data_IF_176209735265
#
_entry.id   IF_176209735265
#
_cell.length_a   1.000
_cell.length_b   1.000
_cell.length_c   1.000
_cell.angle_alpha   90.00
_cell.angle_beta   90.00
_cell.angle_gamma   90.00
#
_symmetry.space_group_name_H-M   'P 1'
#
loop_
_entity.id
_entity.type
_entity.pdbx_description
1 polymer ?
#
# COMPACT_ATOMS: atom_id res chain seq x y z
N UNK A 1 17.39 10.50 22.99
CA UNK A 1 17.34 11.88 23.27
C UNK A 1 15.91 12.22 22.18
N UNK A 2 14.83 12.48 22.91
CA UNK A 2 13.56 12.45 22.19
C UNK A 2 13.81 14.20 21.49
N UNK A 3 13.56 13.68 19.72
CA UNK A 3 13.92 14.52 18.90
C UNK A 3 12.27 15.38 18.89
N UNK A 4 12.39 16.82 19.24
CA UNK A 4 11.48 17.90 19.59
C UNK A 4 10.57 17.73 18.12
N UNK A 5 9.69 18.31 18.11
CA UNK A 5 9.27 18.97 17.02
C UNK A 5 8.99 20.28 16.79
N UNK A 6 10.08 20.73 15.99
CA UNK A 6 9.96 21.99 16.53
C UNK A 6 8.93 23.40 15.95
N UNK A 7 7.56 23.03 15.43
CA UNK A 7 6.66 23.15 14.98
C UNK A 7 5.57 23.31 16.40
N UNK A 8 5.22 21.94 17.49
CA UNK A 8 4.75 21.51 18.32
C UNK A 8 5.20 21.19 19.60
N UNK A 9 5.36 21.51 20.70
CA UNK A 9 5.94 20.93 22.09
C UNK A 9 5.46 19.72 22.61
N UNK A 10 5.45 19.08 21.73
CA UNK A 10 4.97 17.68 21.93
C UNK A 10 6.29 16.08 21.36
N UNK A 11 6.38 14.91 22.38
CA UNK A 11 7.22 14.38 21.48
C UNK A 11 7.00 14.10 20.27
N UNK A 12 8.26 13.63 19.57
CA UNK A 12 8.22 13.01 17.96
C UNK A 12 7.42 12.42 17.17
N UNK A 13 6.29 11.26 18.15
CA UNK A 13 5.77 10.35 18.05
C UNK A 13 4.55 10.40 17.98
N UNK A 14 4.12 11.74 18.31
CA UNK A 14 2.38 11.83 18.44
C UNK A 14 1.85 13.28 17.54
N UNK A 15 0.82 12.82 16.95
CA UNK A 15 0.27 13.98 15.87
C UNK A 15 -1.33 14.23 16.83
N UNK A 16 -1.27 15.15 17.18
CA UNK A 16 -3.10 15.82 17.16
C UNK A 16 -3.47 16.74 16.01
N UNK A 17 -4.85 15.77 15.13
CA UNK A 17 -5.20 15.85 14.07
C UNK A 17 -5.82 17.61 13.73
N UNK A 18 -6.64 18.08 14.66
CA UNK A 18 -6.65 19.39 14.88
C UNK A 18 -5.68 20.37 14.46
N UNK A 19 -4.39 20.04 14.92
CA UNK A 19 -3.30 21.38 14.95
C UNK A 19 -2.51 21.24 13.58
N UNK A 20 -3.57 19.96 12.63
CA UNK A 20 -2.79 20.66 10.62
C UNK A 20 -4.64 20.58 10.41
N UNK A 21 -4.72 21.79 10.28
CA UNK A 21 -6.05 22.25 9.65
C UNK A 21 -6.59 22.41 7.66
N UNK A 22 -5.09 22.15 7.16
CA UNK A 22 -4.89 21.75 6.15
C UNK A 22 -4.67 20.76 5.57
N UNK A 23 -5.33 19.37 6.22
CA UNK A 23 -5.43 17.91 5.77
C UNK A 23 -4.07 17.49 6.91
N UNK A 24 -4.26 16.30 7.42
CA UNK A 24 -3.43 15.05 8.00
C UNK A 24 -3.86 13.64 6.89
N UNK A 25 -2.73 13.16 5.90
CA UNK A 25 -3.12 11.73 5.53
C UNK A 25 -2.16 10.93 6.36
N UNK A 26 -2.35 9.31 6.16
CA UNK A 26 -1.73 8.56 7.40
C UNK A 26 -1.74 7.19 5.58
N UNK A 27 -0.96 6.12 5.63
CA UNK A 27 -0.48 4.93 5.28
C UNK A 27 0.98 4.21 5.84
N UNK A 28 0.43 2.78 5.59
CA UNK A 28 1.53 1.83 5.71
C UNK A 28 2.58 1.98 4.52
N UNK A 29 3.62 2.43 4.79
CA UNK A 29 5.18 2.48 3.99
C UNK A 29 4.81 0.93 2.91
N UNK A 30 4.87 0.87 1.87
CA UNK A 30 5.29 -0.45 1.01
C UNK A 30 6.63 -0.26 0.00
N UNK A 31 7.03 -1.18 -0.17
CA UNK A 31 8.18 -0.55 -1.42
C UNK A 31 7.50 -0.14 -2.71
N UNK A 32 8.46 0.50 -3.51
CA UNK A 32 8.28 0.90 -4.48
C UNK A 32 7.98 -0.20 -5.70
N UNK A 33 7.12 -0.56 -6.35
CA UNK A 33 7.03 -1.49 -7.33
C UNK A 33 8.19 -1.56 -7.53
N UNK A 34 8.60 -0.41 -8.75
CA UNK A 34 10.01 -0.21 -9.25
C UNK A 34 10.55 0.87 -9.24
N UNK A 35 11.79 0.45 -8.35
CA UNK A 35 13.12 1.56 -8.51
C UNK A 35 14.28 0.91 -8.92
N UNK A 36 14.61 2.52 -9.48
CA UNK A 36 15.63 2.73 -10.06
C UNK A 36 16.95 3.37 -9.57
N UNK A 37 16.39 4.50 -8.61
CA UNK A 37 16.94 5.10 -7.77
C UNK A 37 17.93 5.03 -6.30
N UNK A 38 17.79 3.65 -6.02
CA UNK A 38 18.70 2.76 -5.29
C UNK A 38 18.64 3.54 -3.73
N UNK A 39 17.78 3.72 -3.15
CA UNK A 39 17.47 4.11 -2.08
C UNK A 39 16.78 3.32 -1.07
N UNK A 40 17.02 3.11 -0.28
CA UNK A 40 16.66 2.59 1.37
C UNK A 40 15.10 2.28 1.32
N UNK A 41 14.35 1.57 0.96
CA UNK A 41 12.43 1.83 1.24
C UNK A 41 12.74 2.47 2.82
N UNK A 42 11.59 3.15 2.90
CA UNK A 42 11.78 4.22 3.66
C UNK A 42 10.13 3.98 4.88
N UNK A 43 10.42 2.47 5.75
CA UNK A 43 9.51 1.75 6.74
C UNK A 43 8.74 2.45 7.70
N UNK A 44 6.97 1.80 7.95
CA UNK A 44 6.70 2.25 8.74
C UNK A 44 5.26 3.23 8.58
N UNK A 45 4.90 4.02 9.55
CA UNK A 45 3.33 4.66 9.34
C UNK A 45 3.78 6.17 8.58
N UNK A 46 3.68 6.20 7.46
CA UNK A 46 3.61 7.63 6.10
C UNK A 46 3.30 8.88 6.64
N UNK A 47 3.58 9.61 7.10
CA UNK A 47 2.69 10.60 7.23
C UNK A 47 2.53 11.83 6.72
N UNK A 48 1.12 12.52 5.67
CA UNK A 48 1.96 13.44 5.54
C UNK A 48 1.15 14.85 6.75
N UNK A 49 0.78 15.86 6.79
CA UNK A 49 0.43 17.07 7.45
C UNK A 49 0.76 18.42 6.68
N UNK A 50 0.26 19.26 6.85
CA UNK A 50 -0.26 20.67 6.18
C UNK A 50 -1.01 21.29 7.46
N UNK A 51 -0.35 22.88 7.63
CA UNK A 51 -1.06 23.73 8.19
C UNK A 51 -2.01 24.48 7.48
N UNK A 52 -1.91 24.23 5.57
CA UNK A 52 -3.47 24.81 5.41
C UNK A 52 -3.35 24.20 4.14
N UNK A 53 -4.52 24.37 3.58
CA UNK A 53 -4.96 23.16 2.55
C UNK A 53 -4.07 23.22 1.29
N UNK A 54 -3.59 24.57 0.90
CA UNK A 54 -2.54 24.86 -0.48
C UNK A 54 -1.18 24.74 0.16
N UNK A 55 -0.90 24.74 1.38
CA UNK A 55 0.83 24.89 2.39
C UNK A 55 1.73 23.82 1.77
N UNK A 56 2.75 23.75 1.56
CA UNK A 56 3.79 23.00 1.55
C UNK A 56 3.13 21.61 2.36
N UNK A 57 3.69 20.39 2.60
CA UNK A 57 3.59 19.64 3.23
C UNK A 57 4.95 20.16 4.66
N UNK A 58 4.25 19.86 6.07
CA UNK A 58 5.15 20.29 7.08
C UNK A 58 5.59 18.97 7.84
N UNK A 59 5.16 18.34 7.79
CA UNK A 59 5.29 16.48 8.20
C UNK A 59 5.54 15.62 6.48
N UNK A 60 6.47 15.07 6.19
CA UNK A 60 6.34 14.18 4.67
C UNK A 60 7.60 13.27 5.45
N UNK A 61 7.29 12.01 6.27
CA UNK A 61 8.30 11.02 6.68
C UNK A 61 7.45 9.73 7.03
N UNK A 62 8.15 9.15 7.11
CA UNK A 62 8.14 7.60 7.89
C UNK A 62 7.96 7.45 9.49
N UNK A 63 7.40 6.70 10.35
CA UNK A 63 7.52 6.69 11.66
C UNK A 63 7.32 5.16 11.73
N UNK A 64 8.63 4.08 12.53
CA UNK A 64 8.00 2.83 12.92
C UNK A 64 6.69 3.10 13.69
N UNK A 65 6.05 3.79 14.94
CA UNK A 65 5.06 4.01 15.22
C UNK A 65 4.54 5.43 15.45
N UNK A 66 3.11 6.13 15.49
CA UNK A 66 3.09 7.25 16.23
C UNK A 66 1.39 7.46 16.64
N UNK A 67 1.32 7.82 17.85
CA UNK A 67 0.11 8.32 18.39
C UNK A 67 -0.70 9.00 17.48
N UNK A 68 -1.78 8.69 17.46
CA UNK A 68 -2.67 9.59 16.74
C UNK A 68 -3.90 10.61 17.36
N UNK A 69 -4.00 11.42 17.86
CA UNK A 69 -4.67 12.02 18.75
C UNK A 69 -6.07 12.47 17.62
N UNK A 70 -7.41 12.30 18.22
CA UNK A 70 -8.77 12.95 17.56
C UNK A 70 -9.59 13.38 18.84
N UNK A 71 -10.24 14.35 19.12
CA UNK A 71 -11.11 14.25 20.34
C UNK A 71 -10.94 13.83 21.28
N UNK A 72 -9.68 14.21 21.70
CA UNK A 72 -9.01 13.72 23.03
C UNK A 72 -9.35 12.17 23.34
N UNK A 73 -9.36 11.16 22.27
CA UNK A 73 -9.12 10.05 21.81
C UNK A 73 -7.68 9.91 21.47
N UNK A 74 -6.75 8.88 21.54
CA UNK A 74 -5.52 8.35 20.93
C UNK A 74 -5.54 6.64 20.59
N UNK A 75 -4.75 6.71 19.46
CA UNK A 75 -4.57 5.49 18.45
C UNK A 75 -3.35 5.84 18.35
N UNK A 76 -2.48 4.32 19.15
CA UNK A 76 -1.01 3.88 18.46
C UNK A 76 -0.93 3.33 17.09
N UNK A 77 -0.35 4.10 16.12
CA UNK A 77 -0.29 3.18 15.02
C UNK A 77 0.64 2.65 14.81
N UNK A 78 0.63 1.60 14.53
CA UNK A 78 2.37 0.64 14.00
C UNK A 78 2.66 0.40 13.00
N UNK A 79 3.43 0.29 12.30
CA UNK A 79 4.11 0.11 11.18
C UNK A 79 3.06 -1.70 10.72
N UNK A 80 2.82 -2.78 11.93
CA UNK A 80 2.22 -4.11 11.08
C UNK A 80 0.89 -3.43 10.94
N UNK A 81 -0.01 -2.77 11.71
CA UNK A 81 -1.20 -2.37 11.91
C UNK A 81 -1.30 -1.50 10.38
N UNK A 82 -0.54 -0.51 10.05
CA UNK A 82 -0.77 0.04 9.07
C UNK A 82 -0.82 -0.27 7.88
N UNK A 83 0.47 -0.86 7.78
CA UNK A 83 0.96 -2.26 6.27
C UNK A 83 -0.13 -2.76 6.07
N UNK A 84 -0.32 -3.86 7.05
CA UNK A 84 -1.49 -4.96 6.75
C UNK A 84 -3.05 -3.68 6.27
N UNK A 85 -3.50 -2.95 6.94
CA UNK A 85 -4.51 -2.23 6.37
C UNK A 85 -4.47 -1.58 5.15
N UNK A 86 -2.91 -0.65 4.86
CA UNK A 86 -3.09 -0.35 3.57
C UNK A 86 -2.68 -1.67 2.26
N UNK A 87 -2.74 -3.26 3.01
CA UNK A 87 -2.61 -4.05 1.83
C UNK A 87 -4.09 -4.79 2.14
N UNK A 88 -4.98 -4.90 2.97
CA UNK A 88 -6.24 -5.37 2.78
C UNK A 88 -7.28 -4.18 2.41
N UNK A 89 -6.95 -3.09 2.39
CA UNK A 89 -7.79 -1.90 1.88
C UNK A 89 -8.43 -1.83 0.09
N UNK A 90 -7.07 -2.32 -0.09
CA UNK A 90 -7.57 -1.86 -1.83
C UNK A 90 -8.62 -3.61 -2.66
N UNK A 91 -8.74 -4.60 -1.36
CA UNK A 91 -9.74 -5.52 -1.90
C UNK A 91 -11.08 -5.39 -1.46
N UNK A 92 -11.93 -6.20 -2.30
CA UNK A 92 -13.16 -6.02 -1.73
C UNK A 92 -13.86 -7.09 -0.83
N UNK A 93 -13.67 -7.02 0.23
CA UNK A 93 -13.68 -7.46 1.63
C UNK A 93 -13.88 -6.86 3.03
N UNK A 94 -14.68 -7.44 3.94
CA UNK A 94 -15.16 -6.84 5.21
C UNK A 94 -13.68 -6.79 5.86
N UNK A 95 -13.05 -5.48 6.60
CA UNK A 95 -11.78 -5.26 7.57
C UNK A 95 -12.64 -4.69 8.36
N UNK A 96 -12.26 -5.46 9.85
CA UNK A 96 -12.78 -5.55 11.07
C UNK A 96 -12.01 -5.04 12.27
N UNK A 97 -12.77 -4.72 13.11
CA UNK A 97 -11.94 -4.12 14.58
C UNK A 97 -12.40 -5.51 15.25
N UNK A 98 -11.93 -5.98 15.80
CA UNK A 98 -12.21 -7.40 17.35
C UNK A 98 -11.51 -7.61 17.69
N UNK A 99 -11.79 -7.72 19.14
CA UNK A 99 -10.83 -8.37 20.22
C UNK A 99 -11.13 -9.61 20.59
N UNK A 100 -10.15 -10.60 21.24
CA UNK A 100 -9.82 -11.71 20.90
C UNK A 100 -10.85 -12.12 22.48
N UNK A 101 -11.51 -13.25 22.56
CA UNK A 101 -12.46 -13.57 22.98
C UNK A 101 -12.03 -14.30 24.24
N UNK A 102 -10.49 -14.91 24.14
CA UNK A 102 -10.01 -15.17 25.75
C UNK A 102 -8.89 -14.13 26.61
N UNK A 103 -8.45 -13.19 25.51
CA UNK A 103 -7.59 -12.30 26.52
C UNK A 103 -7.93 -10.48 26.31
N UNK A 104 -9.28 -10.29 25.69
CA UNK A 104 -9.47 -8.80 25.37
C UNK A 104 -8.78 -7.54 24.39
N UNK A 105 -7.36 -8.79 24.01
CA UNK A 105 -6.27 -8.08 23.22
C UNK A 105 -6.71 -7.64 21.91
N UNK A 106 -6.59 -6.36 20.85
CA UNK A 106 -7.39 -6.73 19.86
C UNK A 106 -6.60 -7.53 18.54
N UNK A 107 -7.08 -7.99 17.80
CA UNK A 107 -6.54 -8.97 16.69
C UNK A 107 -5.69 -7.94 15.30
N UNK A 108 -5.10 -8.37 14.94
CA UNK A 108 -4.33 -7.66 13.64
C UNK A 108 -3.92 -9.01 12.78
N UNK A 109 -4.71 -9.22 11.60
CA UNK A 109 -4.18 -10.15 10.84
C UNK A 109 -3.23 -9.13 10.06
N UNK A 110 -2.08 -10.11 9.64
CA UNK A 110 -0.96 -9.32 9.34
C UNK A 110 -0.14 -10.41 8.26
N UNK A 111 0.67 -9.56 7.40
CA UNK A 111 1.41 -10.14 5.98
C UNK A 111 0.24 -11.18 5.34
N UNK A 112 0.41 -12.45 4.69
CA UNK A 112 -0.44 -13.22 4.04
C UNK A 112 -2.08 -13.07 4.27
N UNK A 113 -2.29 -13.24 5.52
CA UNK A 113 -3.64 -12.97 6.20
C UNK A 113 -4.05 -12.01 6.65
N UNK A 114 -3.23 -10.78 5.59
CA UNK A 114 -3.94 -8.99 6.47
C UNK A 114 -4.52 -9.33 4.22
N UNK A 115 -4.74 -10.63 3.50
CA UNK A 115 -5.34 -10.19 2.55
C UNK A 115 -5.42 -11.29 1.89
N UNK A 116 -6.05 -12.49 3.31
CA UNK A 116 -7.05 -13.83 2.99
C UNK A 116 -8.82 -13.65 4.36
N UNK A 117 -9.40 -13.18 3.82
CA UNK A 117 -10.47 -13.49 5.02
C UNK A 117 -10.35 -14.59 5.30
N UNK A 118 -10.81 -14.41 6.20
CA UNK A 118 -10.94 -15.65 7.25
C UNK A 118 -12.26 -15.36 8.18
N UNK A 119 -12.73 -16.54 8.56
CA UNK A 119 -14.01 -17.00 9.75
C UNK A 119 -13.39 -16.80 10.80
N UNK A 120 -11.60 -17.37 11.47
CA UNK A 120 -10.90 -17.91 12.12
C UNK A 120 -9.74 -16.85 12.47
N UNK A 121 -9.83 -16.37 13.01
CA UNK A 121 -8.06 -15.33 14.02
C UNK A 121 -7.75 -15.58 15.45
N UNK A 122 -6.20 -15.97 14.92
CA UNK A 122 -5.32 -16.62 16.12
C UNK A 122 -4.75 -14.66 17.03
N UNK A 123 -5.09 -15.18 18.08
CA UNK A 123 -4.44 -13.86 18.93
C UNK A 123 -2.88 -14.08 19.31
N UNK A 124 -1.93 -12.83 18.49
CA UNK A 124 -0.41 -12.96 18.77
C UNK A 124 -0.11 -12.82 20.22
N UNK A 125 -1.00 -12.62 20.98
CA UNK A 125 -0.56 -12.11 22.37
C UNK A 125 -0.88 -13.70 23.37
N UNK A 126 -2.10 -14.71 22.96
CA UNK A 126 -2.42 -15.53 24.20
C UNK A 126 -2.72 -16.98 23.51
N UNK A 127 -2.60 -16.70 21.60
CA UNK A 127 -2.70 -17.47 20.76
C UNK A 127 -4.40 -18.27 20.71
N UNK A 128 -5.26 -17.55 21.68
CA UNK A 128 -6.51 -18.27 21.38
C UNK A 128 -7.04 -17.28 20.12
N UNK A 129 -8.46 -18.97 19.37
CA UNK A 129 -8.86 -18.41 18.90
C UNK A 129 -10.11 -17.97 18.64
N UNK A 130 -10.80 -16.58 17.74
CA UNK A 130 -11.62 -15.94 17.75
C UNK A 130 -12.17 -16.09 16.54
N UNK A 131 -13.67 -16.21 16.53
CA UNK A 131 -14.11 -16.91 15.53
C UNK A 131 -15.24 -15.87 14.96
N UNK A 132 -15.31 -15.62 13.56
CA UNK A 132 -16.62 -14.63 13.11
C UNK A 132 -17.49 -15.23 12.11
N UNK A 133 -18.47 -14.77 12.28
CA UNK A 133 -19.70 -14.99 11.35
C UNK A 133 -19.53 -15.63 10.20
N UNK A 134 -18.89 -14.40 9.44
CA UNK A 134 -18.65 -14.40 8.29
C UNK A 134 -16.93 -14.10 7.73
N UNK A 135 -16.33 -14.40 6.52
CA UNK A 135 -14.93 -14.10 6.38
C UNK A 135 -14.50 -12.41 6.84
N UNK A 136 -13.39 -12.61 7.14
CA UNK A 136 -12.94 -10.79 7.40
C UNK A 136 -11.60 -10.62 7.26
N UNK A 137 -11.32 -9.95 7.55
CA UNK A 137 -9.95 -9.25 8.16
C UNK A 137 -9.80 -8.49 9.38
N UNK A 138 -9.09 -8.94 10.39
CA UNK A 138 -9.09 -8.32 11.35
C UNK A 138 -7.82 -7.06 11.17
N UNK A 139 -8.46 -6.17 11.98
CA UNK A 139 -7.22 -4.75 12.12
C UNK A 139 -7.64 -3.70 13.04
N UNK A 140 -7.05 -3.12 14.15
CA UNK A 140 -7.52 -2.27 14.72
C UNK A 140 -8.53 -1.27 14.23
N UNK A 141 -7.31 -0.84 13.14
CA UNK A 141 -7.85 0.77 12.65
C UNK A 141 -9.12 0.99 12.25
N UNK A 142 -9.69 -0.05 12.53
CA UNK A 142 -11.36 -0.07 11.82
C UNK A 142 -12.03 0.86 13.17
N UNK A 143 -11.62 0.35 14.42
CA UNK A 143 -11.88 1.22 15.60
C UNK A 143 -11.97 2.73 15.71
N UNK A 144 -10.71 3.13 14.82
CA UNK A 144 -9.93 4.37 14.46
C UNK A 144 -10.90 4.93 14.01
N UNK A 145 -10.96 4.93 12.54
CA UNK A 145 -12.06 5.07 11.57
C UNK A 145 -13.58 5.60 12.18
N UNK A 146 -13.94 4.39 13.32
CA UNK A 146 -14.79 4.76 13.70
C UNK A 146 -15.14 6.03 14.56
N UNK A 147 -14.27 6.27 15.48
CA UNK A 147 -14.15 7.59 16.30
C UNK A 147 -13.78 8.79 15.09
N UNK A 148 -13.28 8.19 14.32
CA UNK A 148 -13.07 9.64 13.11
C UNK A 148 -14.23 9.96 12.71
N UNK A 149 -15.35 9.05 12.45
CA UNK A 149 -16.67 9.21 11.52
C UNK A 149 -16.48 8.86 10.20
N UNK A 150 -15.12 8.62 10.08
CA UNK A 150 -14.72 8.05 8.78
C UNK A 150 -14.68 6.17 8.30
N UNK A 151 -16.14 5.71 7.78
CA UNK A 151 -16.24 3.99 7.87
C UNK A 151 -15.57 3.99 6.52
N UNK A 152 -15.21 4.97 5.47
CA UNK A 152 -15.15 4.27 4.23
C UNK A 152 -13.37 3.47 4.29
N UNK A 153 -13.33 2.50 3.87
CA UNK A 153 -11.99 1.77 3.25
C UNK A 153 -11.29 2.49 2.29
N UNK A 154 -12.63 2.45 1.26
CA UNK A 154 -12.56 3.34 -0.03
C UNK A 154 -12.99 3.69 -0.51
N UNK A 155 -12.12 5.27 -0.15
CA UNK A 155 -12.73 6.84 -0.40
C UNK A 155 -13.30 6.66 -1.65
N UNK A 156 -14.01 7.84 -2.26
CA UNK A 156 -13.94 8.31 -3.14
C UNK A 156 -12.86 9.15 -3.72
N UNK A 157 -12.32 8.77 -4.42
CA UNK A 157 -11.09 9.43 -5.21
C UNK A 157 -11.34 9.69 -6.43
N UNK A 158 -10.30 10.73 -7.21
CA UNK A 158 -10.29 11.47 -8.09
C UNK A 158 -8.34 11.09 -9.04
N UNK A 159 -8.71 10.48 -10.11
CA UNK A 159 -7.98 10.07 -11.18
C UNK A 159 -7.40 11.77 -11.31
N UNK A 160 -6.36 12.29 -11.54
CA UNK A 160 -5.77 13.57 -11.48
C UNK A 160 -5.27 13.36 -12.80
N UNK A 161 -5.99 14.27 -13.35
CA UNK A 161 -5.29 14.52 -15.25
C UNK A 161 -4.56 15.31 -15.69
N UNK A 162 -3.11 13.89 -15.32
CA UNK A 162 -1.98 13.94 -15.27
C UNK A 162 -1.18 13.24 -15.75
N UNK A 163 -0.30 13.58 -17.00
CA UNK A 163 0.28 12.83 -18.02
C UNK A 163 2.26 12.61 -17.54
N UNK A 164 2.75 11.86 -17.64
CA UNK A 164 4.21 11.38 -17.26
C UNK A 164 4.72 10.71 -18.36
N UNK A 165 5.94 10.83 -18.86
CA UNK A 165 6.88 10.09 -19.09
C UNK A 165 7.86 9.89 -18.33
N UNK A 166 8.51 8.56 -18.40
CA UNK A 166 9.58 8.34 -17.16
C UNK A 166 10.96 8.29 -18.34
N UNK A 167 11.87 8.92 -18.87
CA UNK A 167 12.74 8.60 -19.52
C UNK A 167 13.94 8.70 -18.64
N UNK A 168 15.16 7.85 -18.64
CA UNK A 168 16.64 8.06 -18.15
C UNK A 168 16.97 9.76 -18.49
N UNK A 169 17.04 10.17 -19.97
CA UNK A 169 17.74 10.87 -20.14
C UNK A 169 17.12 12.72 -19.62
N UNK A 170 16.10 12.43 -19.14
CA UNK A 170 15.26 13.16 -18.33
C UNK A 170 15.29 13.15 -16.56
N UNK A 171 15.30 11.83 -16.25
CA UNK A 171 15.45 11.67 -14.89
C UNK A 171 16.86 10.58 -14.95
N UNK A 172 18.14 11.28 -14.78
CA UNK A 172 19.26 10.33 -15.10
C UNK A 172 19.50 9.97 -13.49
N UNK A 173 18.85 10.61 -12.46
CA UNK A 173 19.36 9.88 -10.95
C UNK A 173 17.82 8.92 -10.98
N UNK A 174 17.43 8.32 -11.71
CA UNK A 174 16.39 7.41 -11.68
C UNK A 174 15.05 7.56 -11.13
N UNK A 175 14.10 7.03 -10.73
CA UNK A 175 13.04 7.17 -10.43
C UNK A 175 12.23 6.08 -9.42
N UNK A 176 11.19 6.25 -8.53
CA UNK A 176 10.01 5.03 -8.05
C UNK A 176 9.30 5.14 -8.12
N UNK A 177 8.43 4.39 -8.12
CA UNK A 177 6.53 3.53 -8.66
C UNK A 177 6.33 3.47 -7.69
N UNK A 178 4.99 3.75 -7.29
CA UNK A 178 4.07 2.83 -6.33
C UNK A 178 2.64 3.16 -6.75
N UNK A 179 1.91 2.04 -6.66
CA UNK A 179 0.39 2.51 -6.87
C UNK A 179 -0.11 3.12 -5.85
N UNK A 180 -1.36 4.09 -5.51
CA UNK A 180 -1.70 5.21 -4.92
C UNK A 180 -3.12 3.72 -4.21
N UNK A 181 -2.66 3.53 -2.65
CA UNK A 181 -3.83 3.02 -1.43
C UNK A 181 -4.49 4.24 -1.11
N UNK A 182 -5.76 3.83 -1.03
CA UNK A 182 -6.54 4.39 0.26
C UNK A 182 -5.94 4.64 1.76
N UNK A 183 -5.78 6.19 1.99
CA UNK A 183 -5.10 5.97 3.46
C UNK A 183 -6.16 5.95 4.17
N UNK A 184 -5.27 5.09 5.81
CA UNK A 184 -5.67 5.05 7.07
C UNK A 184 -6.85 6.07 7.47
N UNK A 185 -5.94 7.32 7.19
CA UNK A 185 -6.23 8.55 7.78
C UNK A 185 -6.33 9.61 6.34
N UNK A 186 -7.44 10.81 6.00
CA UNK A 186 -7.18 11.55 5.20
C UNK A 186 -8.52 12.74 6.06
N UNK A 187 -7.69 14.05 6.40
CA UNK A 187 -8.49 14.97 6.88
C UNK A 187 -9.01 16.06 5.95
N UNK A 188 -8.63 16.22 4.86
CA UNK A 188 -8.29 17.44 3.87
C UNK A 188 -9.68 17.14 3.36
N UNK A 189 -10.02 18.39 3.06
CA UNK A 189 -11.50 18.54 2.42
C UNK A 189 -11.27 18.22 0.99
N UNK A 190 -9.96 18.55 0.38
CA UNK A 190 -10.12 18.18 -0.85
C UNK A 190 -10.23 16.27 -0.98
N UNK A 191 -10.52 15.97 -2.43
CA UNK A 191 -10.73 14.06 -2.59
C UNK A 191 -9.13 13.51 -2.54
N UNK A 192 -8.84 12.57 -1.95
CA UNK A 192 -7.95 11.75 -2.49
C UNK A 192 -7.63 11.59 -4.02
N UNK A 193 -5.87 11.76 -4.26
CA UNK A 193 -5.55 11.68 -5.52
C UNK A 193 -5.16 10.19 -5.29
N UNK A 194 -6.07 9.29 -6.56
CA UNK A 194 -5.71 7.62 -6.73
C UNK A 194 -5.50 7.15 -8.13
N UNK A 195 -4.08 7.14 -8.55
CA UNK A 195 -3.26 6.42 -9.66
C UNK A 195 -2.04 6.09 -9.75
N UNK A 196 -0.87 6.24 -9.81
CA UNK A 196 0.40 6.11 -9.64
C UNK A 196 1.20 7.03 -9.42
N UNK A 197 1.77 6.96 -8.40
CA UNK A 197 2.38 8.28 -7.55
C UNK A 197 3.79 7.58 -7.94
N UNK A 198 4.84 9.19 -7.93
CA UNK A 198 5.87 8.50 -9.31
C UNK A 198 6.98 9.78 -8.05
N UNK A 199 8.05 9.41 -7.70
CA UNK A 199 9.00 10.09 -7.71
C UNK A 199 10.13 9.53 -8.40
N UNK A 200 11.24 11.36 -9.11
CA UNK A 200 11.97 11.03 -10.03
C UNK A 200 12.76 12.10 -9.88
N UNK A 201 14.56 11.57 -10.04
CA UNK A 201 15.33 12.49 -10.06
C UNK A 201 15.96 13.35 -10.53
N UNK A 202 16.94 14.00 -10.61
CA UNK A 202 18.05 14.94 -11.65
C UNK A 202 19.50 13.96 -11.14
N UNK A 203 20.26 14.11 -11.56
CA UNK A 203 21.47 13.85 -11.91
C UNK A 203 22.23 14.16 -10.83
N UNK A 204 21.68 14.85 -9.75
CA UNK A 204 22.29 15.73 -8.80
C UNK A 204 21.53 14.50 -7.04
N UNK A 205 20.61 13.40 -7.59
CA UNK A 205 20.15 12.91 -6.57
C UNK A 205 19.43 13.87 -6.02
N UNK A 206 18.52 14.97 -6.24
CA UNK A 206 17.19 15.64 -5.70
C UNK A 206 15.91 15.07 -6.35
N UNK A 207 14.81 14.97 -5.71
CA UNK A 207 14.14 14.75 -6.44
C UNK A 207 13.29 15.71 -6.73
N UNK A 208 12.76 15.63 -7.95
CA UNK A 208 12.30 17.41 -9.32
C UNK A 208 10.75 16.54 -9.60
N UNK A 209 10.20 15.78 -9.58
CA UNK A 209 8.78 14.87 -9.18
C UNK A 209 8.68 13.96 -7.94
N UNK A 210 7.67 14.68 -7.49
CA UNK A 210 6.88 14.02 -6.24
C UNK A 210 4.81 14.06 -6.32
N UNK A 211 4.62 13.51 -7.03
CA UNK A 211 3.26 13.93 -7.50
C UNK A 211 2.51 12.32 -7.75
N UNK A 212 1.37 11.95 -8.07
CA UNK A 212 0.43 11.11 -8.53
C UNK A 212 -0.20 11.44 -9.62
N UNK A 213 -0.62 10.40 -11.17
CA UNK A 213 -0.71 10.65 -12.63
C UNK A 213 -1.67 9.75 -13.00
N UNK A 214 -2.18 9.98 -13.48
CA UNK A 214 -3.54 8.88 -14.43
C UNK A 214 -3.07 7.78 -15.50
N UNK A 215 -1.53 8.32 -16.05
CA UNK A 215 -1.15 7.90 -17.64
C UNK A 215 0.37 7.89 -16.65
N UNK A 216 1.32 6.44 -16.71
CA UNK A 216 2.91 6.80 -16.28
C UNK A 216 3.12 5.79 -17.68
N UNK A 217 4.36 6.44 -18.34
CA UNK A 217 4.88 5.73 -19.08
C UNK A 217 6.09 5.32 -18.57
N UNK A 218 6.75 4.36 -18.92
CA UNK A 218 8.39 4.20 -19.26
C UNK A 218 8.80 3.21 -20.40
N UNK A 219 9.81 3.83 -20.92
CA UNK A 219 10.33 3.57 -22.24
C UNK A 219 9.40 3.24 -23.34
N UNK A 220 8.04 3.76 -23.70
CA UNK A 220 7.06 3.76 -24.24
C UNK A 220 6.29 2.95 -23.73
N UNK A 221 6.21 2.03 -22.72
CA UNK A 221 5.13 1.29 -21.93
C UNK A 221 4.27 1.95 -21.16
N UNK A 222 2.94 2.16 -20.92
CA UNK A 222 2.02 2.50 -20.40
C UNK A 222 1.96 1.58 -19.64
N UNK A 223 1.64 1.97 -17.92
CA UNK A 223 1.93 0.73 -17.19
C UNK A 223 0.62 1.13 -16.29
N UNK A 224 -0.72 0.03 -16.41
CA UNK A 224 -1.85 -0.16 -15.85
C UNK A 224 -1.48 -0.06 -14.37
N UNK A 225 -2.54 0.65 -13.87
CA UNK A 225 -2.86 1.16 -12.47
C UNK A 225 -2.73 0.24 -11.45
N UNK A 226 -4.00 -0.85 -11.89
CA UNK A 226 -4.61 -1.91 -10.75
C UNK A 226 -3.17 -2.60 -10.65
N UNK A 227 -2.81 -2.67 -11.94
CA UNK A 227 -1.57 -4.42 -11.75
C UNK A 227 -0.62 -3.83 -10.77
N UNK A 228 -0.37 -2.49 -11.35
CA UNK A 228 1.07 -1.89 -10.50
C UNK A 228 0.59 -1.66 -9.00
N UNK A 229 -0.67 -1.46 -8.61
CA UNK A 229 -1.32 -1.18 -7.30
C UNK A 229 -1.20 -2.80 -6.22
N UNK A 230 -2.17 -3.23 -7.30
CA UNK A 230 -1.73 -4.96 -6.55
C UNK A 230 -0.72 -5.91 -6.96
N UNK A 231 0.40 -5.55 -7.64
CA UNK A 231 2.24 -5.82 -7.56
C UNK A 231 2.93 -5.53 -6.64
N UNK A 232 2.57 -4.44 -5.85
CA UNK A 232 2.83 -3.47 -4.90
C UNK A 232 2.62 -4.48 -3.56
N UNK A 233 1.43 -4.77 -3.39
CA UNK A 233 0.80 -5.86 -2.48
C UNK A 233 1.54 -7.11 -2.48
N UNK A 234 1.22 -7.64 -3.69
CA UNK A 234 1.96 -9.14 -3.81
C UNK A 234 3.61 -9.06 -3.41
N UNK A 235 4.25 -8.30 -4.17
CA UNK A 235 5.57 -8.42 -3.37
C UNK A 235 5.81 -7.99 -2.10
N UNK A 236 5.53 -7.14 -1.02
CA UNK A 236 4.99 -7.08 -0.12
C UNK A 236 4.98 -8.46 0.97
N UNK A 237 4.21 -9.25 0.16
CA UNK A 237 3.71 -10.50 0.92
C UNK A 237 4.91 -11.92 0.53
N UNK A 238 5.77 -12.18 1.27
CA UNK A 238 6.97 -13.38 1.13
C UNK A 238 6.48 -14.39 0.31
N UNK A 239 4.77 -14.93 1.12
CA UNK A 239 4.68 -15.86 0.47
C UNK A 239 4.40 -16.17 -0.90
N UNK A 240 4.12 -15.44 -1.41
CA UNK A 240 3.29 -14.99 -2.91
C UNK A 240 4.73 -15.44 -3.56
N UNK A 241 5.76 -14.95 -3.66
CA UNK A 241 6.68 -14.72 -4.72
C UNK A 241 7.02 -16.53 -5.35
N UNK A 242 7.13 -17.36 -4.78
CA UNK A 242 6.77 -18.68 -5.61
C UNK A 242 5.16 -19.15 -6.11
N UNK A 243 4.36 -18.14 -6.16
CA UNK A 243 3.22 -18.26 -6.81
C UNK A 243 3.10 -17.71 -7.60
N UNK A 244 3.82 -16.37 -7.93
CA UNK A 244 3.57 -14.69 -8.40
C UNK A 244 4.35 -15.18 -10.02
N UNK A 245 3.75 -14.97 -11.07
CA UNK A 245 4.04 -14.64 -12.43
C UNK A 245 3.27 -13.99 -13.41
N UNK A 246 3.71 -14.04 -14.93
CA UNK A 246 2.81 -13.42 -15.47
C UNK A 246 2.85 -14.18 -17.00
N UNK A 247 1.53 -14.68 -17.24
CA UNK A 247 0.99 -15.30 -18.56
C UNK A 247 0.45 -14.52 -19.25
N UNK A 248 0.03 -15.13 -19.81
CA UNK A 248 -0.84 -15.01 -21.78
C UNK A 248 -1.84 -16.14 -21.63
N UNK A 249 -2.72 -15.66 -22.03
CA UNK A 249 -3.64 -16.26 -22.35
C UNK A 249 -3.61 -17.48 -23.05
N UNK A 250 -3.92 -19.08 -23.15
CA UNK A 250 -3.18 -20.26 -24.68
C UNK A 250 -3.98 -19.47 -25.64
N UNK A 251 -5.07 -19.49 -25.24
CA UNK A 251 -6.28 -19.29 -26.61
C UNK A 251 -5.88 -17.81 -27.44
N UNK A 252 -5.79 -16.27 -26.69
CA UNK A 252 -5.75 -15.07 -27.38
C UNK A 252 -4.68 -14.54 -27.72
N UNK A 253 -3.05 -15.24 -26.80
CA UNK A 253 -1.93 -14.58 -26.30
C UNK A 253 -2.37 -13.53 -25.48
N UNK A 254 -3.36 -12.81 -25.16
CA UNK A 254 -3.44 -11.46 -24.19
C UNK A 254 -3.10 -11.87 -22.85
N UNK A 255 -1.95 -11.05 -22.25
CA UNK A 255 -1.65 -11.10 -20.63
C UNK A 255 -2.37 -11.12 -20.09
N UNK A 256 -2.39 -12.13 -19.53
CA UNK A 256 -4.00 -11.90 -18.37
C UNK A 256 -3.32 -11.62 -16.79
N UNK A 257 -3.87 -10.48 -15.79
CA UNK A 257 -4.25 -10.42 -14.85
C UNK A 257 -5.07 -11.04 -14.08
N UNK A 258 -5.15 -11.34 -12.89
CA UNK A 258 -5.49 -12.07 -12.10
C UNK A 258 -6.55 -11.05 -10.99
N UNK A 259 -7.54 -11.09 -10.62
CA UNK A 259 -8.36 -9.72 -10.01
C UNK A 259 -9.16 -10.10 -8.86
N UNK A 260 -9.26 -8.91 -7.84
CA UNK A 260 -9.79 -8.82 -6.56
C UNK A 260 -9.31 -10.01 -5.85
N UNK A 261 -9.39 -11.33 -5.03
CA UNK A 261 -8.81 -11.95 -4.34
C UNK A 261 -8.10 -12.97 -4.88
N UNK A 262 -8.13 -13.13 -6.18
CA UNK A 262 -7.70 -14.11 -7.05
C UNK A 262 -6.37 -13.25 -7.22
N UNK A 263 -5.76 -11.68 -7.17
CA UNK A 263 -4.74 -11.39 -6.99
C UNK A 263 -3.66 -11.84 -6.25
N UNK A 264 -3.83 -12.48 -4.81
CA UNK A 264 -3.42 -12.74 -3.79
C UNK A 264 -3.77 -13.91 -3.57
N UNK A 265 -4.87 -14.85 -3.84
CA UNK A 265 -5.04 -16.03 -3.53
C UNK A 265 -4.12 -17.63 -4.55
N UNK A 266 -3.34 -17.92 -4.53
CA UNK A 266 -3.10 -18.85 -5.46
C UNK A 266 -4.07 -19.47 -6.37
N UNK A 267 -4.68 -20.25 -7.78
CA UNK A 267 -5.60 -21.07 -7.88
C UNK A 267 -5.38 -21.21 -8.95
N UNK A 268 -5.97 -22.42 -9.75
CA UNK A 268 -5.18 -23.46 -11.20
C UNK A 268 -6.16 -22.77 -12.04
N UNK A 269 -7.59 -21.96 -11.73
CA UNK A 269 -8.61 -21.72 -13.18
C UNK A 269 -8.27 -20.39 -13.16
N UNK A 270 -8.03 -19.96 -14.31
CA UNK A 270 -7.95 -18.59 -14.58
C UNK A 270 -9.22 -18.08 -15.99
N UNK A 271 -9.77 -16.85 -16.02
CA UNK A 271 -10.71 -17.18 -16.99
C UNK A 271 -10.05 -15.80 -17.65
N UNK A 272 -9.81 -15.61 -18.57
CA UNK A 272 -8.76 -14.25 -19.62
C UNK A 272 -10.39 -13.47 -19.65
N UNK A 273 -9.64 -12.12 -19.56
CA UNK A 273 -11.05 -10.49 -19.84
C UNK A 273 -11.24 -10.94 -21.42
N UNK A 274 -10.25 -10.89 -21.99
CA UNK A 274 -10.07 -10.50 -22.79
C UNK A 274 -11.01 -11.08 -23.91
N UNK A 275 -10.74 -12.52 -24.00
CA UNK A 275 -11.44 -13.70 -24.93
C UNK A 275 -12.20 -14.45 -24.04
N UNK A 276 -12.33 -14.15 -22.95
CA UNK A 276 -13.59 -15.24 -21.89
C UNK A 276 -13.23 -16.90 -21.84
N UNK A 277 -11.83 -17.02 -22.47
CA UNK A 277 -11.48 -18.61 -22.50
C UNK A 277 -10.91 -19.04 -21.13
N UNK A 278 -11.52 -20.11 -20.33
CA UNK A 278 -11.03 -20.59 -19.39
C UNK A 278 -9.76 -21.65 -19.58
N UNK A 279 -9.10 -21.31 -18.29
CA UNK A 279 -7.46 -22.22 -18.94
C UNK A 279 -7.05 -22.49 -17.68
N UNK A 280 -5.85 -23.61 -17.36
CA UNK A 280 -5.50 -23.81 -16.45
C UNK A 280 -4.07 -23.73 -16.50
N UNK A 281 -3.64 -23.38 -15.17
CA UNK A 281 -1.91 -23.72 -14.91
C UNK A 281 -2.27 -24.66 -13.35
N UNK A 282 -0.28 -24.34 -12.85
CA UNK A 282 -0.13 -24.61 -11.56
C UNK A 282 -0.80 -23.59 -10.55
N UNK A 283 -1.23 -24.36 -9.19
CA UNK A 283 -1.82 -23.25 -8.44
C UNK A 283 -0.52 -22.14 -8.30
N UNK A 284 -0.99 -20.87 -8.88
CA UNK A 284 -0.49 -19.37 -9.37
C UNK A 284 -1.41 -18.16 -9.37
N UNK A 285 -0.65 -17.16 -9.50
CA UNK A 285 -1.12 -15.68 -9.62
C UNK A 285 -0.48 -14.82 -10.82
N UNK A 286 -1.38 -14.33 -11.83
CA UNK A 286 -0.56 -13.26 -12.38
C UNK A 286 -0.98 -12.32 -12.58
N UNK A 287 0.17 -11.39 -12.79
CA UNK A 287 0.10 -9.90 -12.83
C UNK A 287 0.85 -9.84 -14.26
N UNK A 288 0.80 -9.35 -14.89
CA UNK A 288 1.53 -9.00 -16.08
C UNK A 288 2.53 -7.70 -16.45
N UNK A 289 2.23 -6.95 -15.02
CA UNK A 289 3.43 -5.51 -14.72
C UNK A 289 4.66 -6.44 -14.61
N UNK A 290 4.71 -7.67 -14.03
CA UNK A 290 6.13 -8.49 -13.72
C UNK A 290 6.79 -8.59 -15.16
N UNK A 291 6.21 -9.17 -15.75
CA UNK A 291 6.90 -9.06 -17.28
C UNK A 291 7.90 -7.72 -17.66
N UNK A 292 6.52 -6.42 -17.73
CA UNK A 292 7.12 -5.64 -17.74
C UNK A 292 8.17 -4.77 -17.12
N UNK A 293 8.29 -4.92 -15.70
CA UNK A 293 9.24 -4.68 -15.14
C UNK A 293 10.81 -5.43 -15.08
N UNK A 294 10.15 -6.55 -15.34
CA UNK A 294 11.48 -7.38 -15.75
C UNK A 294 12.27 -6.86 -17.27
N UNK A 295 11.50 -6.89 -17.82
CA UNK A 295 12.10 -5.99 -19.60
C UNK A 295 12.48 -4.46 -18.86
N UNK A 296 11.85 -4.05 -18.21
CA UNK A 296 12.70 -2.45 -18.14
C UNK A 296 14.14 -3.04 -17.17
N UNK A 297 13.76 -3.69 -16.00
CA UNK A 297 15.37 -3.66 -15.08
C UNK A 297 16.42 -4.94 -16.77
N UNK A 298 15.67 -5.69 -17.50
CA UNK A 298 16.95 -6.09 -18.40
C UNK A 298 17.71 -4.82 -19.27
N UNK A 299 16.90 -4.11 -19.33
CA UNK A 299 17.16 -2.40 -20.99
C UNK A 299 17.21 -1.70 -19.96
N UNK A 300 18.29 -1.92 -19.05
CA UNK A 300 19.22 -0.60 -18.66
C UNK A 300 18.53 0.46 -17.25
N UNK A 301 17.66 -0.26 -16.45
CA UNK A 301 17.45 0.48 -15.50
C UNK A 301 18.27 0.08 -13.92
N UNK A 302 18.91 -1.51 -14.04
CA UNK A 302 19.34 -1.67 -12.45
C UNK A 302 18.57 -1.67 -11.74
N UNK A 303 17.44 -2.23 -12.00
CA UNK A 303 16.32 -2.14 -11.00
C UNK A 303 16.21 -3.34 -9.84
N UNK A 304 16.09 -2.65 -8.18
CA UNK A 304 16.51 -3.26 -7.16
C UNK A 304 15.38 -3.99 -6.87
N UNK A 305 15.83 -5.54 -6.54
CA UNK A 305 14.64 -6.07 -5.31
C UNK A 305 14.29 -5.22 -4.37
N UNK A 306 13.20 -4.76 -4.29
CA UNK A 306 13.26 -4.12 -2.61
C UNK A 306 13.04 -5.49 -1.55
N UNK A 307 13.77 -5.37 -0.08
CA UNK A 307 13.67 -6.73 0.46
C UNK A 307 11.68 -6.33 0.93
N UNK A 308 11.09 -8.27 1.29
CA UNK A 308 10.09 -8.12 1.17
C UNK A 308 9.91 -7.51 2.48
N UNK A 309 8.62 -7.46 3.10
CA UNK A 309 8.23 -6.72 4.23
C UNK A 309 8.16 -7.81 5.06
N UNK A 310 8.94 -7.74 6.25
CA UNK A 310 9.42 -9.05 7.01
C UNK A 310 8.62 -8.34 8.58
N UNK A 311 7.44 -8.89 8.94
CA UNK A 311 7.13 -8.48 10.85
C UNK A 311 8.23 -8.98 11.16
N UNK A 312 7.93 -8.03 12.72
CA UNK A 312 8.62 -8.44 13.47
C UNK A 312 7.36 -9.96 14.19
N UNK A 313 8.43 -11.32 14.45
CA UNK A 313 8.15 -12.29 14.78
C UNK A 313 8.55 -12.16 16.47
N UNK A 314 7.20 -11.38 17.41
CA UNK A 314 7.35 -11.61 18.27
C UNK A 314 6.52 -12.96 18.88
N UNK A 315 7.74 -14.15 19.32
CA UNK A 315 6.95 -15.07 20.04
C UNK A 315 6.77 -14.73 21.11
#
# INVERSE_FOLDING_TARGET
MSDFNPYLNKPSVAIELSDFPGGVAAWGALPAVFDSHDQAFDRGVHIHARLTEIGKKVIDKSFSEIEVIWQGKSMLLTEDSAVSYTMSSIFDFAIVSIDCDHCGAELLDKGWSAVRPSSEHYCSQCGGLTATAQPCVANPIIRFKEWLGDLQVQRPSIRPARTIRLERDRYPGGFQIWGSNPSIIWTAKRPEESAIHVHAYSSENKRVVDNTYSEVWVDDVLLDIEMVRVLQIQRAIPELRHDLFSFNCPHCNHPHFDKGLHSVLPHQHHQCEFCQNVFSTPESISNPCIAILDKLTATNYGVLENESIQFADHL
#
